data_IF_657956946459
#
_entry.id   IF_657956946459
#
_cell.length_a   1.000
_cell.length_b   1.000
_cell.length_c   1.000
_cell.angle_alpha   90.00
_cell.angle_beta   90.00
_cell.angle_gamma   90.00
#
_symmetry.space_group_name_H-M   'P 1'
#
loop_
_entity.id
_entity.type
_entity.pdbx_description
1 polymer ?
#
# COMPACT_ATOMS: atom_id res chain seq x y z
N UNK A 1 11.25 -68.74 -22.96
CA UNK A 1 12.36 -68.14 -22.04
C UNK A 1 11.23 -67.53 -20.90
N UNK A 2 11.03 -68.19 -19.99
CA UNK A 2 11.49 -68.07 -18.61
C UNK A 2 10.71 -66.88 -18.07
N UNK A 3 9.64 -66.78 -17.11
CA UNK A 3 9.77 -67.67 -16.04
C UNK A 3 10.03 -66.66 -14.58
N UNK A 4 9.48 -66.11 -13.78
CA UNK A 4 8.44 -66.65 -13.16
C UNK A 4 7.94 -65.44 -11.66
N UNK A 5 7.06 -65.17 -11.65
CA UNK A 5 6.05 -64.87 -10.30
C UNK A 5 6.86 -65.56 -9.16
N UNK A 6 6.77 -64.54 -8.23
CA UNK A 6 5.91 -65.02 -7.08
C UNK A 6 6.40 -63.97 -5.27
N UNK A 7 5.28 -64.04 -4.51
CA UNK A 7 5.27 -63.19 -2.73
C UNK A 7 5.80 -64.76 -2.35
N UNK A 8 6.21 -64.20 -1.15
CA UNK A 8 5.75 -65.01 0.31
C UNK A 8 6.40 -64.25 1.25
N UNK A 9 5.79 -64.40 2.62
CA UNK A 9 6.16 -63.65 3.80
C UNK A 9 6.88 -64.91 4.70
N UNK A 10 7.40 -64.06 5.92
CA UNK A 10 6.93 -64.95 7.37
C UNK A 10 8.13 -64.69 8.09
N UNK A 11 8.27 -64.18 9.27
CA UNK A 11 7.77 -64.36 10.64
C UNK A 11 8.65 -64.75 11.55
N UNK A 12 9.31 -64.45 12.59
CA UNK A 12 9.52 -65.41 13.95
C UNK A 12 10.65 -65.09 14.39
N UNK A 13 10.35 -63.87 15.37
CA UNK A 13 10.22 -63.93 16.82
C UNK A 13 11.52 -64.38 17.48
N UNK A 14 11.90 -63.72 18.81
CA UNK A 14 12.12 -64.47 20.17
C UNK A 14 12.93 -63.05 20.29
N UNK A 15 13.01 -62.49 21.74
CA UNK A 15 12.62 -61.89 22.91
C UNK A 15 13.34 -61.73 24.06
N UNK A 16 12.83 -60.88 25.16
CA UNK A 16 13.77 -59.94 25.79
C UNK A 16 14.11 -60.76 27.03
N UNK A 17 14.89 -59.94 28.13
CA UNK A 17 15.35 -60.02 30.16
C UNK A 17 15.24 -58.63 30.09
N UNK A 18 14.34 -58.05 31.03
CA UNK A 18 13.70 -58.01 32.26
C UNK A 18 14.94 -57.86 33.57
N UNK A 19 14.27 -56.78 34.27
CA UNK A 19 14.15 -56.55 35.77
C UNK A 19 14.32 -57.61 36.48
N UNK A 20 14.25 -56.99 37.82
CA UNK A 20 13.80 -56.37 39.04
C UNK A 20 14.07 -54.58 39.56
N UNK A 21 13.42 -54.41 40.62
CA UNK A 21 11.92 -54.16 40.99
C UNK A 21 11.55 -52.79 41.76
N UNK A 22 10.07 -53.07 41.57
CA UNK A 22 8.83 -52.64 42.35
C UNK A 22 9.25 -51.93 44.30
N UNK A 23 8.26 -51.29 44.64
CA UNK A 23 6.84 -51.10 44.92
C UNK A 23 6.48 -49.72 45.40
N UNK A 24 5.38 -49.72 45.18
CA UNK A 24 4.24 -48.27 45.96
C UNK A 24 4.47 -48.09 47.34
N UNK A 25 3.60 -47.00 47.42
CA UNK A 25 2.98 -46.89 49.03
C UNK A 25 3.19 -45.27 49.38
N UNK A 26 1.78 -44.75 49.60
CA UNK A 26 1.04 -43.69 50.01
C UNK A 26 2.03 -43.03 51.53
N UNK A 27 1.49 -41.96 51.59
CA UNK A 27 0.67 -41.09 52.56
C UNK A 27 1.58 -40.60 54.01
N UNK A 28 1.25 -39.30 54.49
CA UNK A 28 1.20 -38.73 55.30
C UNK A 28 2.05 -38.09 56.26
N UNK A 29 2.02 -37.04 57.38
CA UNK A 29 2.07 -36.03 58.05
C UNK A 29 2.82 -36.20 59.28
N UNK A 30 2.83 -34.65 59.92
CA UNK A 30 3.81 -34.45 60.78
C UNK A 30 4.70 -34.69 61.21
N UNK A 31 5.91 -34.01 62.43
CA UNK A 31 4.97 -32.78 63.57
C UNK A 31 6.44 -32.20 63.81
N UNK A 32 6.35 -31.25 64.17
CA UNK A 32 7.41 -30.23 65.25
C UNK A 32 8.21 -31.05 66.23
N UNK A 33 9.26 -30.78 66.43
CA UNK A 33 9.59 -30.22 67.95
C UNK A 33 11.17 -29.06 68.00
N UNK A 34 10.79 -27.85 68.38
CA UNK A 34 10.84 -27.21 70.24
C UNK A 34 12.93 -27.38 69.69
N UNK A 35 13.12 -25.92 70.20
CA UNK A 35 13.25 -25.41 71.71
C UNK A 35 13.71 -24.06 71.77
N UNK A 36 12.98 -23.44 72.45
CA UNK A 36 13.00 -21.95 73.08
C UNK A 36 14.21 -21.11 72.92
N UNK A 37 14.11 -19.80 73.15
CA UNK A 37 13.09 -19.21 73.92
C UNK A 37 13.53 -17.66 73.79
N UNK A 38 12.49 -16.31 74.31
CA UNK A 38 12.58 -15.05 74.56
C UNK A 38 13.43 -14.98 75.48
N UNK A 39 13.16 -13.18 76.04
CA UNK A 39 12.97 -12.18 75.30
C UNK A 39 13.59 -11.07 75.54
N UNK A 40 13.07 -10.00 74.74
CA UNK A 40 12.68 -8.42 74.59
C UNK A 40 14.07 -7.33 75.09
N UNK A 41 14.05 -6.52 74.53
CA UNK A 41 13.37 -5.02 75.09
C UNK A 41 14.02 -3.71 73.99
N UNK A 42 13.51 -2.76 74.09
CA UNK A 42 13.69 -1.42 73.29
C UNK A 42 15.40 -0.51 73.92
N UNK A 43 16.05 -0.20 73.00
CA UNK A 43 16.43 1.05 73.32
C UNK A 43 16.90 2.43 71.83
N UNK A 44 16.93 3.23 72.32
CA UNK A 44 16.91 4.70 71.05
C UNK A 44 18.19 5.02 70.35
N UNK A 45 18.49 5.46 69.38
CA UNK A 45 19.74 6.51 69.16
C UNK A 45 21.12 6.13 68.72
N UNK A 46 21.16 6.51 67.11
CA UNK A 46 22.11 7.47 67.04
C UNK A 46 22.25 7.92 65.54
N UNK A 47 22.10 9.45 65.48
CA UNK A 47 22.77 10.02 64.30
C UNK A 47 23.42 10.14 63.34
N UNK A 48 23.40 10.04 62.08
CA UNK A 48 24.71 10.77 61.20
C UNK A 48 24.04 10.90 60.13
N UNK A 49 24.15 12.46 60.35
CA UNK A 49 23.25 13.47 58.93
C UNK A 49 24.64 13.53 57.87
N UNK A 50 24.14 13.03 56.47
CA UNK A 50 25.18 13.76 55.16
C UNK A 50 24.02 14.19 54.31
N UNK A 51 24.00 15.62 54.38
CA UNK A 51 23.69 16.73 53.60
C UNK A 51 23.79 15.90 51.89
N UNK A 52 22.95 16.08 51.20
CA UNK A 52 23.14 15.86 49.67
C UNK A 52 21.72 16.70 48.91
N UNK A 53 22.41 17.65 48.75
CA UNK A 53 21.68 19.41 47.98
C UNK A 53 21.18 18.18 46.59
N UNK A 54 19.86 18.44 46.75
CA UNK A 54 18.91 18.29 45.64
C UNK A 54 18.05 19.69 45.42
N UNK A 55 18.69 20.25 44.15
CA UNK A 55 17.76 21.17 43.62
C UNK A 55 16.21 20.28 42.73
N UNK A 56 15.69 21.29 43.28
CA UNK A 56 14.00 20.50 42.57
C UNK A 56 14.08 21.24 41.54
N UNK A 57 13.88 20.12 40.50
CA UNK A 57 13.05 20.96 38.82
C UNK A 57 12.30 19.96 38.65
N UNK A 58 10.78 19.60 39.33
CA UNK A 58 10.16 18.61 39.19
C UNK A 58 9.21 19.98 37.66
N UNK A 59 9.37 19.90 36.46
CA UNK A 59 8.33 20.21 36.04
C UNK A 59 6.93 19.12 35.41
N UNK A 60 6.10 19.76 36.16
CA UNK A 60 4.59 18.83 35.56
C UNK A 60 4.10 18.61 34.49
N UNK A 61 3.92 17.50 33.92
CA UNK A 61 3.34 17.14 32.92
C UNK A 61 1.80 17.26 33.20
N UNK A 62 1.06 18.07 32.70
CA UNK A 62 -0.28 18.20 32.42
C UNK A 62 -0.76 17.07 31.35
N UNK A 63 -1.65 16.37 31.35
CA UNK A 63 -2.23 15.58 30.32
C UNK A 63 -3.64 15.85 29.70
N UNK A 64 -3.44 16.95 28.77
CA UNK A 64 -4.04 17.52 28.01
C UNK A 64 -5.03 16.25 26.70
N UNK A 65 -6.23 15.39 27.50
CA UNK A 65 -7.13 15.16 26.78
C UNK A 65 -6.63 13.14 26.53
N UNK A 66 -7.66 12.37 26.80
CA UNK A 66 -7.29 10.75 27.00
C UNK A 66 -8.15 10.69 25.51
N UNK A 67 -8.04 9.90 24.48
CA UNK A 67 -8.33 9.01 23.49
C UNK A 67 -9.56 8.97 23.85
N UNK A 68 -10.99 8.67 23.37
CA UNK A 68 -12.53 8.21 23.69
C UNK A 68 -12.07 6.82 23.56
N UNK A 69 -12.64 6.09 24.82
CA UNK A 69 -12.71 4.36 24.75
C UNK A 69 -13.00 3.73 23.47
N UNK A 70 -12.43 2.84 22.45
CA UNK A 70 -12.45 2.32 21.83
C UNK A 70 -13.67 1.08 22.20
N UNK A 71 -15.18 0.88 21.35
CA UNK A 71 -16.02 0.20 21.98
C UNK A 71 -15.53 -1.56 22.04
N UNK A 72 -15.59 -1.65 23.33
CA UNK A 72 -15.00 -3.03 23.54
C UNK A 72 -16.27 -4.29 23.47
N UNK A 73 -16.35 -4.34 21.69
CA UNK A 73 -16.36 -5.34 21.03
C UNK A 73 -15.76 -6.67 20.79
N UNK A 74 -15.46 -7.80 20.82
CA UNK A 74 -14.79 -8.81 20.11
C UNK A 74 -15.14 -8.36 18.67
N UNK A 75 -14.22 -8.53 17.80
CA UNK A 75 -14.64 -8.21 16.41
C UNK A 75 -15.17 -9.60 16.03
N UNK A 76 -16.55 -9.42 15.46
CA UNK A 76 -17.28 -10.39 15.14
C UNK A 76 -16.90 -11.37 13.98
N UNK A 77 -16.41 -12.96 13.85
CA UNK A 77 -16.10 -13.27 12.95
C UNK A 77 -17.12 -13.34 11.54
N UNK A 78 -16.48 -12.72 10.53
CA UNK A 78 -17.56 -12.74 9.10
C UNK A 78 -17.25 -13.99 8.44
N UNK A 79 -18.44 -15.05 8.37
CA UNK A 79 -19.11 -16.10 7.58
C UNK A 79 -19.08 -15.93 6.27
N UNK A 80 -19.95 -14.44 5.71
CA UNK A 80 -19.74 -14.23 4.17
C UNK A 80 -20.46 -13.02 4.32
N UNK A 81 -20.11 -12.59 2.72
CA UNK A 81 -20.59 -11.47 2.16
C UNK A 81 -21.70 -11.96 0.97
N UNK A 82 -22.85 -11.22 1.09
CA UNK A 82 -24.03 -11.31 -0.12
C UNK A 82 -24.31 -9.91 -0.58
N UNK A 83 -23.87 -10.01 -1.93
CA UNK A 83 -24.56 -8.62 -2.68
C UNK A 83 -26.28 -9.12 -3.74
N UNK A 84 -27.10 -8.36 -3.11
CA UNK A 84 -28.04 -8.41 -3.92
C UNK A 84 -28.45 -6.93 -4.81
N UNK A 85 -29.73 -7.05 -5.75
CA UNK A 85 -30.01 -5.46 -5.95
C UNK A 85 -31.64 -5.51 -6.12
N UNK A 86 -32.09 -5.05 -4.85
CA UNK A 86 -33.56 -5.39 -4.83
C UNK A 86 -34.40 -4.23 -5.38
N UNK A 87 -35.55 -3.73 -5.21
CA UNK A 87 -36.77 -2.62 -5.26
C UNK A 87 -36.86 -2.04 -3.67
N UNK A 88 -36.14 -0.73 -4.15
CA UNK A 88 -36.65 -0.02 -2.79
C UNK A 88 -38.32 -0.29 -1.71
N UNK A 89 -38.70 -0.77 -0.98
CA UNK A 89 -40.02 -0.74 -0.46
C UNK A 89 -40.11 -2.24 -1.05
N UNK A 90 -39.94 -3.00 -1.59
CA UNK A 90 -40.37 -4.57 -2.19
C UNK A 90 -39.81 -5.69 -2.14
N UNK A 91 -38.89 -5.84 -0.74
CA UNK A 91 -38.35 -6.45 -0.66
C UNK A 91 -39.26 -7.58 -0.46
N UNK A 92 -39.34 -9.26 -0.51
CA UNK A 92 -40.14 -9.98 -0.49
C UNK A 92 -39.78 -11.49 -0.55
N UNK A 93 -39.83 -12.50 1.00
CA UNK A 93 -38.77 -13.60 0.80
C UNK A 93 -38.94 -14.64 -0.72
N UNK A 94 -39.55 -14.33 -1.59
CA UNK A 94 -39.60 -15.15 -2.92
C UNK A 94 -38.17 -14.50 -3.30
N UNK A 95 -37.65 -15.71 -4.31
CA UNK A 95 -36.62 -15.35 -5.06
C UNK A 95 -36.59 -14.16 -5.96
N UNK A 96 -35.96 -13.41 -6.16
CA UNK A 96 -34.02 -13.98 -5.84
C UNK A 96 -33.63 -13.76 -3.94
N UNK A 97 -34.40 -13.15 -3.11
CA UNK A 97 -33.99 -12.83 -1.77
C UNK A 97 -33.91 -14.20 -0.85
N UNK A 98 -35.07 -14.99 -0.91
CA UNK A 98 -35.34 -16.04 0.00
C UNK A 98 -33.79 -17.03 -0.04
N UNK A 99 -33.98 -17.73 -1.59
CA UNK A 99 -32.67 -18.46 -1.71
C UNK A 99 -31.49 -18.25 -1.41
N UNK A 100 -30.71 -16.79 -1.76
CA UNK A 100 -29.87 -16.32 -1.69
C UNK A 100 -29.41 -15.78 0.15
N UNK A 101 -29.85 -15.59 1.00
CA UNK A 101 -30.04 -15.73 2.40
C UNK A 101 -30.09 -16.72 2.99
N UNK A 102 -31.25 -17.34 2.58
CA UNK A 102 -31.50 -19.17 3.25
C UNK A 102 -30.24 -20.14 3.29
N UNK A 103 -29.74 -19.60 2.36
CA UNK A 103 -28.41 -20.60 2.56
C UNK A 103 -27.23 -20.15 2.97
N UNK A 104 -27.16 -19.27 3.96
CA UNK A 104 -26.22 -18.41 4.73
C UNK A 104 -27.27 -18.87 5.99
N UNK A 105 -28.18 -19.00 6.44
CA UNK A 105 -28.81 -18.99 8.04
C UNK A 105 -29.34 -17.62 8.01
N UNK A 106 -29.21 -16.45 7.39
CA UNK A 106 -30.15 -15.21 7.66
C UNK A 106 -31.03 -15.92 7.83
N UNK A 107 -32.07 -14.37 8.96
CA UNK A 107 -33.33 -14.56 8.81
C UNK A 107 -34.06 -13.65 7.66
N UNK A 108 -34.43 -14.36 7.11
CA UNK A 108 -35.28 -13.42 5.59
C UNK A 108 -36.53 -12.41 6.03
N UNK A 109 -37.28 -12.74 7.06
CA UNK A 109 -38.64 -11.93 7.25
C UNK A 109 -37.88 -10.65 8.02
N UNK A 110 -36.89 -10.78 8.78
CA UNK A 110 -36.04 -9.64 9.56
C UNK A 110 -35.55 -8.41 8.55
N UNK A 111 -34.44 -9.32 7.50
CA UNK A 111 -34.32 -7.95 6.49
C UNK A 111 -35.48 -7.69 5.58
N UNK A 112 -35.95 -9.09 5.28
CA UNK A 112 -36.99 -8.01 4.44
C UNK A 112 -37.80 -6.76 4.10
N UNK A 113 -38.22 -7.02 6.35
CA UNK A 113 -38.79 -5.40 7.02
C UNK A 113 -38.06 -4.54 7.35
N UNK A 114 -36.74 -4.77 7.30
CA UNK A 114 -35.93 -3.39 7.85
C UNK A 114 -35.28 -3.01 6.71
N UNK A 115 -35.29 -3.36 5.20
CA UNK A 115 -35.54 -3.42 4.06
C UNK A 115 -36.29 -1.86 3.47
N UNK A 116 -36.99 -2.99 3.78
CA UNK A 116 -38.28 -1.85 3.17
C UNK A 116 -38.26 -0.74 4.08
N UNK A 117 -38.37 -1.16 5.28
CA UNK A 117 -38.14 0.30 6.27
C UNK A 117 -37.19 1.81 5.78
N UNK A 118 -35.80 1.10 5.60
CA UNK A 118 -35.01 1.98 5.52
C UNK A 118 -34.80 2.33 4.11
N UNK A 119 -35.70 1.50 2.88
CA UNK A 119 -35.65 1.99 1.35
C UNK A 119 -37.55 2.82 1.12
N UNK A 120 -37.96 2.80 2.10
CA UNK A 120 -39.52 3.60 1.91
C UNK A 120 -39.25 5.11 1.19
N UNK A 121 -38.41 5.79 1.25
CA UNK A 121 -37.92 7.90 1.16
C UNK A 121 -37.44 7.28 -0.14
N UNK A 122 -37.02 6.10 -0.96
CA UNK A 122 -36.78 5.58 -2.25
C UNK A 122 -37.66 4.81 -3.34
N UNK A 123 -38.57 5.05 -2.93
CA UNK A 123 -39.48 4.01 -3.68
C UNK A 123 -39.81 3.82 -5.23
N UNK A 124 -39.00 3.36 -6.22
CA UNK A 124 -39.21 3.30 -7.40
C UNK A 124 -37.63 3.09 -7.71
N UNK A 125 -36.78 2.99 -6.73
CA UNK A 125 -35.53 2.96 -7.32
C UNK A 125 -35.01 1.61 -6.96
N UNK A 126 -34.12 0.74 -7.95
CA UNK A 126 -33.03 -0.66 -7.57
C UNK A 126 -32.11 -0.28 -6.43
N UNK A 127 -31.93 -0.51 -5.18
CA UNK A 127 -31.05 -0.06 -4.28
C UNK A 127 -30.40 -1.33 -4.20
N UNK A 128 -28.66 -1.60 -4.55
CA UNK A 128 -27.95 -2.28 -4.06
C UNK A 128 -27.92 -2.74 -2.73
N UNK A 129 -27.62 -3.41 -2.07
CA UNK A 129 -27.40 -3.98 -0.39
C UNK A 129 -26.05 -4.78 -0.59
N UNK A 130 -25.78 -4.76 0.38
CA UNK A 130 -24.64 -5.33 1.16
C UNK A 130 -24.49 -5.91 2.13
N UNK A 131 -25.26 -7.46 2.56
CA UNK A 131 -25.11 -7.78 3.71
C UNK A 131 -24.21 -9.22 3.65
N UNK A 132 -23.38 -8.61 5.58
CA UNK A 132 -22.43 -9.28 6.27
C UNK A 132 -23.43 -10.48 7.21
N UNK A 133 -22.97 -11.39 7.09
CA UNK A 133 -23.25 -12.67 7.85
C UNK A 133 -22.41 -12.93 8.83
N UNK A 134 -22.44 -13.10 9.96
CA UNK A 134 -21.82 -13.33 11.24
C UNK A 134 -21.81 -15.15 11.41
N UNK A 135 -20.83 -15.57 12.39
CA UNK A 135 -20.82 -16.70 12.77
C UNK A 135 -21.83 -17.11 13.91
N UNK A 136 -22.20 -15.89 14.56
CA UNK A 136 -23.71 -16.15 15.32
C UNK A 136 -25.10 -16.11 14.21
N UNK A 137 -25.21 -16.38 12.99
CA UNK A 137 -26.26 -15.83 12.35
C UNK A 137 -26.99 -14.72 12.24
N UNK A 138 -26.08 -13.31 13.25
CA UNK A 138 -26.46 -12.14 13.18
C UNK A 138 -25.88 -11.67 11.48
N UNK A 139 -26.52 -10.42 11.16
CA UNK A 139 -26.46 -10.02 9.95
C UNK A 139 -26.21 -8.66 10.10
N UNK A 140 -25.36 -8.02 9.35
CA UNK A 140 -25.44 -6.45 9.09
C UNK A 140 -25.68 -6.25 7.45
N UNK A 141 -26.59 -5.09 7.48
CA UNK A 141 -26.40 -4.79 5.71
C UNK A 141 -26.51 -3.58 5.95
N UNK A 142 -25.68 -2.72 4.55
CA UNK A 142 -25.15 -1.63 3.78
C UNK A 142 -25.72 -1.64 2.78
N UNK A 143 -26.72 -0.38 2.93
CA UNK A 143 -27.41 0.24 1.56
C UNK A 143 -26.31 0.62 0.89
N UNK A 144 -26.29 0.98 -0.61
CA UNK A 144 -25.55 1.58 -1.48
C UNK A 144 -26.76 2.42 -2.08
N UNK A 145 -25.95 3.83 -2.71
CA UNK A 145 -26.76 4.20 -4.03
C UNK A 145 -27.38 3.98 -4.56
N UNK A 146 -28.17 3.87 -5.52
CA UNK A 146 -28.93 3.40 -6.88
C UNK A 146 -27.89 3.04 -7.98
N UNK A 147 -27.83 2.38 -9.22
CA UNK A 147 -26.72 2.36 -9.97
C UNK A 147 -27.04 4.01 -10.89
N UNK A 148 -25.52 4.48 -10.56
CA UNK A 148 -25.50 5.35 -11.76
C UNK A 148 -25.81 5.66 -13.20
N UNK A 149 -26.15 4.98 -13.60
CA UNK A 149 -27.45 4.47 -14.94
C UNK A 149 -28.41 4.47 -15.17
N UNK A 150 -29.11 4.19 -13.44
CA UNK A 150 -30.56 4.39 -13.38
C UNK A 150 -30.75 5.90 -13.48
N UNK A 151 -29.96 5.93 -12.34
CA UNK A 151 -30.14 7.55 -12.03
C UNK A 151 -30.19 8.78 -13.04
N UNK A 152 -29.55 8.52 -13.97
CA UNK A 152 -28.98 9.19 -15.36
C UNK A 152 -30.02 9.05 -16.71
N UNK A 153 -30.23 7.71 -17.01
CA UNK A 153 -31.56 6.84 -17.20
C UNK A 153 -32.81 8.13 -17.29
N UNK A 154 -33.52 8.10 -15.94
CA UNK A 154 -34.14 8.47 -15.15
C UNK A 154 -34.18 10.33 -15.38
N UNK A 155 -33.12 11.01 -15.21
CA UNK A 155 -32.50 12.48 -15.42
C UNK A 155 -32.63 12.77 -16.91
N UNK A 156 -32.14 11.68 -17.75
CA UNK A 156 -32.69 11.89 -18.78
C UNK A 156 -34.04 12.16 -19.95
N UNK A 157 -35.40 11.12 -18.91
CA UNK A 157 -36.26 10.58 -19.81
C UNK A 157 -36.38 9.65 -20.40
N UNK A 158 -34.95 8.58 -20.41
CA UNK A 158 -35.03 7.54 -21.32
C UNK A 158 -35.15 6.37 -20.62
N UNK A 159 -35.75 5.43 -21.12
CA UNK A 159 -36.17 4.16 -20.65
C UNK A 159 -34.81 3.10 -20.84
N UNK A 160 -33.65 3.44 -21.60
CA UNK A 160 -32.85 2.69 -22.17
C UNK A 160 -31.62 3.17 -22.78
N UNK A 161 -30.15 2.96 -22.77
CA UNK A 161 -29.53 3.29 -22.94
C UNK A 161 -28.88 3.31 -24.67
N UNK A 162 -28.14 3.82 -25.15
CA UNK A 162 -27.46 4.16 -26.62
C UNK A 162 -26.72 2.31 -26.87
N UNK A 163 -27.48 2.14 -27.83
CA UNK A 163 -26.71 0.84 -28.35
C UNK A 163 -25.35 1.01 -28.93
N UNK A 164 -25.28 2.31 -29.73
CA UNK A 164 -24.21 2.76 -30.25
C UNK A 164 -23.66 4.32 -29.36
N UNK A 165 -23.16 4.15 -28.19
CA UNK A 165 -22.71 5.46 -27.58
C UNK A 165 -22.42 6.26 -28.26
N UNK A 166 -21.67 6.13 -28.88
CA UNK A 166 -20.55 7.45 -29.89
C UNK A 166 -21.77 7.88 -31.33
N UNK A 167 -22.22 7.01 -31.41
CA UNK A 167 -23.16 7.74 -32.57
C UNK A 167 -24.18 7.91 -32.47
N UNK A 168 -24.93 6.99 -31.51
CA UNK A 168 -26.42 7.16 -30.94
C UNK A 168 -26.78 8.10 -29.67
N UNK A 169 -27.14 9.39 -29.64
CA UNK A 169 -27.35 9.81 -28.18
C UNK A 169 -29.56 10.06 -27.60
N UNK A 170 -29.20 9.42 -26.81
CA UNK A 170 -30.69 8.84 -26.39
C UNK A 170 -31.17 9.78 -25.53
N UNK A 171 -30.59 10.86 -24.76
CA UNK A 171 -31.02 11.48 -24.29
C UNK A 171 -30.07 13.03 -23.71
N UNK A 172 -30.29 14.03 -23.09
CA UNK A 172 -29.80 14.91 -22.67
C UNK A 172 -29.44 15.42 -21.35
N UNK A 173 -28.98 15.88 -20.37
CA UNK A 173 -28.75 16.37 -18.72
C UNK A 173 -27.97 17.91 -18.96
N UNK A 174 -28.67 17.97 -17.68
CA UNK A 174 -27.95 19.49 -17.35
C UNK A 174 -26.86 19.35 -16.48
N UNK A 175 -25.66 20.27 -15.99
CA UNK A 175 -24.88 20.33 -15.20
C UNK A 175 -25.11 20.30 -14.15
N UNK A 176 -26.83 20.74 -13.95
CA UNK A 176 -26.98 20.90 -11.95
C UNK A 176 -27.80 19.22 -11.79
N UNK A 177 -28.45 18.50 -12.83
CA UNK A 177 -28.98 17.39 -12.85
C UNK A 177 -27.89 16.40 -12.06
N UNK A 178 -26.35 16.48 -13.48
CA UNK A 178 -24.92 15.94 -13.06
C UNK A 178 -24.72 16.07 -11.26
N UNK A 179 -24.67 17.22 -10.99
CA UNK A 179 -24.53 17.48 -9.98
C UNK A 179 -25.22 16.95 -8.44
N UNK A 180 -26.40 16.65 -9.10
CA UNK A 180 -27.45 16.44 -8.15
C UNK A 180 -27.07 14.80 -7.53
N UNK A 181 -27.04 14.50 -8.70
CA UNK A 181 -27.13 12.39 -9.30
C UNK A 181 -25.98 12.84 -8.49
N UNK A 182 -24.51 13.32 -8.72
CA UNK A 182 -23.13 12.94 -8.47
C UNK A 182 -22.91 13.41 -6.85
N UNK A 183 -23.96 14.16 -6.05
CA UNK A 183 -24.30 14.42 -4.37
C UNK A 183 -25.01 13.10 -3.68
N UNK A 184 -25.73 12.58 -4.79
CA UNK A 184 -26.66 11.78 -4.23
C UNK A 184 -25.34 9.94 -3.93
N UNK A 185 -25.13 10.28 -4.71
CA UNK A 185 -24.05 8.98 -4.75
C UNK A 185 -22.78 9.04 -4.09
N UNK A 186 -22.44 10.62 -4.09
CA UNK A 186 -21.06 10.49 -2.75
C UNK A 186 -20.45 9.33 -1.66
N UNK A 187 -21.18 9.07 -1.19
CA UNK A 187 -20.87 8.07 -0.10
C UNK A 187 -20.46 6.97 -0.36
N UNK A 188 -20.70 6.60 -1.77
CA UNK A 188 -20.65 5.37 -2.41
C UNK A 188 -19.40 5.40 -3.36
N UNK A 189 -19.24 6.47 -3.56
CA UNK A 189 -17.91 6.49 -4.63
C UNK A 189 -16.51 7.06 -4.06
N UNK A 190 -15.25 6.90 -4.33
CA UNK A 190 -14.34 6.52 -3.80
C UNK A 190 -13.63 8.04 -4.02
N UNK A 191 -14.71 9.52 -4.32
CA UNK A 191 -13.94 10.53 -4.80
C UNK A 191 -14.78 11.56 -3.57
N UNK A 192 -13.57 12.87 -3.04
CA UNK A 192 -13.98 13.27 -2.08
C UNK A 192 -14.26 14.64 -2.13
N UNK A 193 -14.76 15.18 -3.97
CA UNK A 193 -15.09 16.27 -4.63
C UNK A 193 -16.08 16.33 -5.17
N UNK A 194 -17.12 17.14 -5.21
CA UNK A 194 -18.10 17.14 -5.88
C UNK A 194 -17.92 16.93 -7.54
N UNK A 195 -16.94 17.40 -7.89
CA UNK A 195 -16.36 17.89 -9.41
C UNK A 195 -16.08 16.43 -9.85
N UNK A 196 -15.39 15.49 -9.27
CA UNK A 196 -14.79 14.30 -9.09
C UNK A 196 -15.79 13.65 -9.18
N UNK A 197 -16.90 13.38 -8.71
CA UNK A 197 -18.05 12.62 -8.66
C UNK A 197 -18.93 12.50 -9.90
N UNK A 198 -18.69 14.29 -10.20
CA UNK A 198 -19.62 14.57 -11.47
C UNK A 198 -18.88 14.17 -12.75
N UNK A 199 -17.57 13.92 -12.84
CA UNK A 199 -17.07 13.70 -13.63
C UNK A 199 -16.78 11.98 -14.05
N UNK A 200 -17.43 11.60 -12.85
CA UNK A 200 -16.89 9.82 -12.44
C UNK A 200 -18.80 9.53 -13.73
N UNK A 201 -19.19 10.22 -12.61
CA UNK A 201 -20.69 10.32 -13.55
C UNK A 201 -21.11 10.40 -15.18
N UNK A 202 -20.02 11.47 -15.33
CA UNK A 202 -19.80 12.06 -16.36
C UNK A 202 -19.67 10.81 -17.75
N UNK A 203 -18.72 10.49 -17.00
CA UNK A 203 -18.12 8.97 -18.14
C UNK A 203 -18.86 8.15 -18.30
N UNK A 204 -20.00 8.17 -17.22
CA UNK A 204 -20.99 6.66 -17.46
C UNK A 204 -22.36 7.49 -18.11
N UNK A 205 -22.99 8.61 -18.03
CA UNK A 205 -23.38 9.12 -19.11
C UNK A 205 -22.84 9.50 -20.58
N UNK A 206 -21.75 9.55 -20.69
CA UNK A 206 -21.23 9.26 -21.90
C UNK A 206 -21.08 7.87 -22.63
N UNK A 207 -20.74 6.88 -21.66
CA UNK A 207 -20.92 5.38 -22.00
C UNK A 207 -22.10 4.70 -22.25
N UNK A 208 -23.57 5.65 -21.74
CA UNK A 208 -24.69 5.31 -22.82
C UNK A 208 -25.45 6.24 -23.50
N UNK A 209 -24.49 6.89 -23.82
CA UNK A 209 -24.72 7.80 -25.14
C UNK A 209 -26.30 9.10 -24.61
N UNK A 210 -25.61 9.93 -23.64
CA UNK A 210 -26.23 10.77 -23.12
C UNK A 210 -25.34 11.88 -22.59
N UNK A 211 -25.81 13.07 -23.37
CA UNK A 211 -25.23 13.95 -23.74
C UNK A 211 -25.14 15.04 -22.37
N UNK A 212 -24.11 15.99 -22.36
CA UNK A 212 -24.01 16.79 -20.77
C UNK A 212 -23.57 18.08 -21.70
N UNK A 213 -25.27 19.27 -20.94
CA UNK A 213 -24.71 20.59 -21.67
C UNK A 213 -24.48 21.57 -20.47
N UNK A 214 -23.55 22.63 -19.95
CA UNK A 214 -22.42 22.55 -20.94
C UNK A 214 -21.63 21.16 -20.66
N UNK A 215 -20.80 21.15 -21.57
CA UNK A 215 -19.75 19.94 -21.59
C UNK A 215 -19.00 20.18 -20.22
N UNK A 216 -18.98 19.38 -19.19
CA UNK A 216 -17.38 19.32 -18.60
C UNK A 216 -16.13 19.40 -18.00
N UNK A 217 -16.10 18.84 -19.64
CA UNK A 217 -14.19 19.04 -20.03
C UNK A 217 -13.71 19.13 -21.76
N UNK A 218 -13.11 19.79 -21.60
CA UNK A 218 -12.39 19.61 -22.90
C UNK A 218 -11.73 18.25 -23.75
N UNK A 219 -12.00 17.89 -24.77
CA UNK A 219 -11.40 16.39 -25.40
C UNK A 219 -10.21 16.58 -25.35
N UNK A 220 -9.80 15.72 -25.19
CA UNK A 220 -8.60 15.17 -25.10
C UNK A 220 -8.36 14.95 -26.43
N UNK A 221 -6.96 15.97 -27.11
CA UNK A 221 -6.60 15.71 -28.82
C UNK A 221 -5.38 14.71 -28.62
N UNK A 222 -5.75 13.76 -28.96
CA UNK A 222 -4.89 12.65 -29.68
C UNK A 222 -3.90 12.79 -30.78
N UNK A 223 -2.84 13.22 -30.91
CA UNK A 223 -1.59 14.00 -31.66
C UNK A 223 -1.16 12.21 -32.22
N UNK A 224 -1.10 12.05 -33.68
CA UNK A 224 -1.18 11.52 -34.58
C UNK A 224 0.39 11.79 -34.73
N UNK A 225 1.89 11.02 -34.77
CA UNK A 225 3.24 10.97 -35.35
C UNK A 225 3.23 10.59 -36.67
N UNK A 226 3.48 11.08 -37.70
CA UNK A 226 3.87 10.70 -38.76
C UNK A 226 5.57 11.13 -38.93
N UNK A 227 6.18 10.04 -39.24
CA UNK A 227 7.74 10.93 -39.51
C UNK A 227 7.83 11.35 -40.61
N UNK A 228 9.26 12.82 -40.46
CA UNK A 228 9.56 13.07 -41.45
C UNK A 228 10.82 13.76 -40.97
N UNK A 229 12.02 13.30 -41.53
CA UNK A 229 13.12 14.73 -42.26
C UNK A 229 13.78 15.43 -40.80
N UNK A 230 15.33 14.91 -40.86
CA UNK A 230 16.27 15.05 -40.22
C UNK A 230 16.95 17.00 -40.83
N UNK A 231 17.50 17.56 -39.98
CA UNK A 231 18.33 18.80 -40.03
C UNK A 231 17.75 20.40 -39.57
N UNK A 232 18.51 20.45 -38.44
CA UNK A 232 18.72 22.03 -38.02
C UNK A 232 18.86 21.65 -36.28
N UNK A 233 20.72 22.37 -36.24
CA UNK A 233 21.01 22.49 -35.27
C UNK A 233 20.16 23.73 -34.47
N UNK A 234 20.67 23.42 -32.92
CA UNK A 234 19.77 23.92 -31.51
C UNK A 234 19.94 25.19 -31.66
N UNK A 235 18.53 26.19 -31.48
CA UNK A 235 18.22 26.86 -30.59
C UNK A 235 16.75 26.93 -29.99
N UNK A 236 16.61 26.01 -28.83
CA UNK A 236 15.55 25.66 -28.24
C UNK A 236 15.27 26.18 -27.07
N UNK A 237 14.41 27.43 -26.07
CA UNK A 237 14.47 27.88 -25.23
C UNK A 237 14.42 26.66 -24.28
N UNK A 238 15.29 27.04 -23.36
CA UNK A 238 15.15 26.10 -22.12
C UNK A 238 13.52 26.52 -21.23
N UNK A 239 12.79 25.69 -21.45
CA UNK A 239 11.21 25.62 -20.67
C UNK A 239 11.79 25.09 -19.58
N UNK A 240 12.38 25.41 -18.78
CA UNK A 240 12.38 25.01 -17.19
C UNK A 240 10.89 24.41 -16.74
N UNK A 241 10.66 23.11 -16.28
CA UNK A 241 9.86 22.44 -15.87
C UNK A 241 9.16 23.48 -14.94
N UNK A 242 7.98 23.24 -14.49
CA UNK A 242 7.37 24.69 -13.62
C UNK A 242 7.32 23.24 -12.11
N UNK A 243 7.89 24.51 -11.60
CA UNK A 243 8.50 23.98 -9.95
C UNK A 243 7.16 23.61 -9.23
N UNK A 244 6.55 22.65 -8.86
CA UNK A 244 5.58 22.05 -7.32
C UNK A 244 5.98 23.21 -6.48
N UNK A 245 4.95 24.23 -6.39
CA UNK A 245 4.33 25.11 -5.19
C UNK A 245 3.59 24.14 -4.16
N UNK A 246 4.02 24.86 -2.70
CA UNK A 246 3.31 24.33 -1.88
C UNK A 246 2.31 24.55 -1.65
N UNK A 247 1.28 25.18 -2.46
CA UNK A 247 0.15 25.14 -2.80
C UNK A 247 -0.93 23.37 -3.46
N UNK A 248 0.11 23.39 -4.65
CA UNK A 248 0.20 21.98 -5.24
C UNK A 248 0.23 20.77 -4.64
N UNK A 249 1.27 20.94 -3.47
CA UNK A 249 1.92 19.87 -2.66
C UNK A 249 0.49 19.67 -1.77
N UNK A 250 -0.36 20.83 -1.08
CA UNK A 250 -0.67 20.44 -0.02
C UNK A 250 -1.91 20.59 -0.60
N UNK A 251 -2.17 20.59 -1.96
CA UNK A 251 -3.76 19.85 -2.33
C UNK A 251 -3.72 18.12 -2.08
N UNK A 252 -2.35 18.02 -2.78
CA UNK A 252 -2.49 16.04 -2.59
C UNK A 252 -2.58 15.68 -1.73
N UNK A 253 -1.53 16.35 -0.62
CA UNK A 253 -1.78 15.97 1.22
C UNK A 253 -3.03 16.32 1.98
N UNK A 254 -4.33 16.52 1.31
CA UNK A 254 -5.12 16.40 1.79
C UNK A 254 -6.67 15.63 2.32
N UNK A 255 -6.09 14.21 1.76
CA UNK A 255 -7.12 13.45 1.74
C UNK A 255 -6.37 11.77 2.19
N UNK A 256 -5.64 11.55 3.08
CA UNK A 256 -5.65 10.58 3.87
C UNK A 256 -4.48 10.98 5.09
N UNK A 257 -4.35 10.10 6.62
CA UNK A 257 -3.68 10.57 7.43
C UNK A 257 -2.05 9.45 7.17
N UNK A 258 -2.44 8.33 6.82
CA UNK A 258 -1.54 7.82 6.00
C UNK A 258 -0.77 7.98 5.01
N UNK A 259 0.34 8.69 4.56
CA UNK A 259 0.99 9.28 3.63
C UNK A 259 1.47 8.22 2.87
N UNK A 260 1.32 8.02 1.05
CA UNK A 260 1.48 7.27 0.12
C UNK A 260 2.83 7.38 -0.07
N UNK A 261 4.17 6.43 -0.04
CA UNK A 261 5.40 6.60 0.14
C UNK A 261 6.15 7.33 -1.34
N UNK A 262 5.22 7.41 -2.32
CA UNK A 262 5.75 7.74 -3.61
C UNK A 262 5.01 9.16 -3.67
N UNK A 263 4.13 9.59 -3.02
CA UNK A 263 3.45 10.85 -4.03
C UNK A 263 3.89 11.86 -2.67
N UNK A 264 2.99 11.09 -1.53
CA UNK A 264 3.01 12.35 -0.33
C UNK A 264 4.22 12.65 0.09
N UNK A 265 4.80 11.33 0.74
CA UNK A 265 6.82 11.80 1.00
C UNK A 265 7.31 12.87 0.68
N UNK A 266 7.76 13.80 1.28
CA UNK A 266 8.12 14.73 0.34
C UNK A 266 10.09 14.69 0.24
N UNK A 267 10.29 14.66 -0.93
CA UNK A 267 11.85 14.52 -1.59
C UNK A 267 12.49 14.83 -0.45
N UNK A 268 12.75 16.24 0.06
CA UNK A 268 13.64 16.50 1.01
C UNK A 268 14.18 18.11 0.63
N UNK A 269 14.35 19.09 1.48
CA UNK A 269 14.82 20.14 1.57
C UNK A 269 16.35 20.72 0.96
N UNK A 270 16.54 19.19 0.75
CA UNK A 270 18.20 19.13 0.25
C UNK A 270 18.21 18.56 -1.15
N UNK A 271 17.23 18.14 -1.84
CA UNK A 271 16.92 17.63 -2.70
C UNK A 271 17.85 18.83 -3.81
N UNK A 272 18.69 18.44 -5.33
CA UNK A 272 18.69 16.87 -5.64
C UNK A 272 20.13 16.19 -4.94
N UNK A 273 20.90 17.39 -4.34
CA UNK A 273 22.02 16.50 -3.39
C UNK A 273 21.69 15.53 -2.04
N UNK A 274 20.97 16.09 -1.52
CA UNK A 274 20.21 15.07 -0.25
C UNK A 274 18.81 15.35 -0.30
N UNK A 275 18.19 14.05 0.08
CA UNK A 275 17.03 13.49 -0.48
C UNK A 275 16.43 12.16 0.18
N UNK A 276 15.36 12.10 0.50
CA UNK A 276 14.74 10.81 1.51
C UNK A 276 14.27 9.93 0.05
N UNK A 277 14.85 8.39 0.80
CA UNK A 277 14.37 6.97 0.16
C UNK A 277 13.57 6.39 0.99
N UNK A 278 12.78 5.79 -0.22
CA UNK A 278 12.04 4.75 0.72
C UNK A 278 12.96 3.43 0.45
N UNK A 279 12.69 2.57 1.39
CA UNK A 279 13.57 1.36 1.19
C UNK A 279 12.55 0.17 0.72
N UNK A 280 12.64 -0.56 -0.56
CA UNK A 280 12.15 -1.30 -1.00
C UNK A 280 12.90 -2.76 -0.45
N UNK A 281 14.09 -3.06 -0.85
CA UNK A 281 14.89 -4.37 -0.36
C UNK A 281 16.11 -4.29 0.45
N UNK A 282 15.86 -5.00 1.99
CA UNK A 282 16.86 -4.52 2.23
C UNK A 282 18.18 -5.59 2.07
N UNK A 283 19.49 -5.01 2.55
CA UNK A 283 20.40 -5.65 2.05
C UNK A 283 20.49 -6.99 2.64
N UNK A 284 21.24 -8.27 1.75
CA UNK A 284 20.98 -9.53 1.68
C UNK A 284 19.95 -9.89 1.90
N UNK A 285 18.60 -9.44 1.24
CA UNK A 285 17.54 -10.23 1.26
C UNK A 285 17.96 -10.61 -1.05
N UNK A 286 17.02 -12.16 -0.55
CA UNK A 286 16.98 -12.69 -2.07
C UNK A 286 15.23 -12.46 -2.65
N UNK A 287 14.75 -11.86 -1.60
CA UNK A 287 13.36 -11.21 -1.92
C UNK A 287 13.42 -10.16 -3.01
N UNK A 288 12.99 -9.78 -4.23
CA UNK A 288 12.65 -8.69 -4.81
C UNK A 288 11.38 -8.16 -4.17
N UNK A 289 11.46 -7.69 -3.80
CA UNK A 289 10.40 -6.20 -3.32
C UNK A 289 9.87 -4.63 -4.12
N UNK A 290 8.95 -4.64 -4.46
CA UNK A 290 8.34 -3.65 -5.36
C UNK A 290 7.25 -2.54 -4.57
N UNK A 291 7.17 -1.22 -4.38
CA UNK A 291 6.36 -0.73 -5.08
C UNK A 291 5.46 -0.66 -4.89
N UNK A 292 4.19 -1.21 -5.12
CA UNK A 292 2.75 -1.52 -5.76
C UNK A 292 2.16 -0.09 -5.54
N UNK A 293 2.35 0.96 -7.40
CA UNK A 293 2.28 2.31 -7.26
C UNK A 293 0.93 3.12 -7.09
N UNK A 294 -0.09 1.82 -7.18
CA UNK A 294 -1.64 2.25 -7.40
C UNK A 294 -1.86 1.81 -5.41
N UNK A 295 -1.16 1.17 -4.37
CA UNK A 295 -1.45 1.52 -3.12
C UNK A 295 -0.82 1.81 -2.43
N UNK A 296 0.29 2.37 -2.53
CA UNK A 296 1.40 2.78 -1.90
C UNK A 296 2.38 1.39 -0.55
N UNK A 297 1.53 0.04 -1.00
CA UNK A 297 2.30 -0.64 -0.49
C UNK A 297 3.45 -1.82 -1.00
N UNK A 298 3.92 -2.06 0.10
CA UNK A 298 5.29 -3.02 -0.40
C UNK A 298 4.66 -4.59 -1.21
N UNK A 299 4.97 -4.70 -1.88
CA UNK A 299 4.49 -6.03 -2.52
C UNK A 299 5.90 -6.95 -3.04
N UNK A 300 5.60 -8.74 -2.71
CA UNK A 300 6.87 -9.23 -3.72
C UNK A 300 6.39 -9.11 -5.22
N UNK A 301 7.45 -8.99 -5.78
CA UNK A 301 7.30 -9.10 -7.29
C UNK A 301 7.74 -10.38 -7.85
N UNK A 302 9.33 -10.59 -6.74
CA UNK A 302 9.09 -12.05 -6.85
C UNK A 302 10.68 -12.57 -5.89
N UNK A 303 11.14 -13.89 -6.50
CA UNK A 303 12.28 -14.80 -5.29
C UNK A 303 13.30 -14.12 -6.58
N UNK A 304 14.86 -13.99 -6.10
CA UNK A 304 15.99 -13.93 -7.33
C UNK A 304 16.00 -15.02 -7.92
N UNK A 305 16.29 -15.72 -9.05
CA UNK A 305 16.56 -16.83 -9.57
C UNK A 305 17.46 -17.60 -9.58
N UNK A 306 18.13 -16.24 -8.87
CA UNK A 306 19.86 -17.05 -8.79
C UNK A 306 20.06 -16.73 -7.24
N UNK A 307 21.27 -17.73 -7.02
CA UNK A 307 21.60 -17.70 -5.64
C UNK A 307 22.50 -16.13 -5.11
N UNK A 308 21.91 -15.33 -5.48
CA UNK A 308 22.32 -13.69 -5.25
C UNK A 308 21.49 -13.22 -4.03
N UNK A 309 21.43 -12.26 -3.56
CA UNK A 309 21.43 -11.03 -2.60
C UNK A 309 21.73 -9.77 -2.88
N UNK A 310 20.57 -8.88 -2.67
CA UNK A 310 20.75 -7.47 -3.07
C UNK A 310 22.26 -7.04 -1.87
N UNK A 311 23.08 -6.40 -2.63
CA UNK A 311 24.82 -6.31 -1.69
C UNK A 311 24.23 -4.37 -0.68
N UNK A 312 23.52 -4.31 -0.58
CA UNK A 312 23.11 -2.89 -0.18
C UNK A 312 21.93 -2.65 -0.44
N UNK A 313 20.59 -1.64 0.90
CA UNK A 313 19.89 -1.73 0.85
C UNK A 313 19.24 -1.15 -0.58
N UNK A 314 18.32 -1.19 -0.90
CA UNK A 314 17.62 -0.49 -2.34
C UNK A 314 16.36 -0.14 -1.85
N UNK A 315 15.80 0.79 -3.58
CA UNK A 315 14.52 1.35 -3.13
C UNK A 315 14.59 2.50 -4.10
N UNK A 316 13.71 3.25 -3.79
CA UNK A 316 13.65 4.46 -5.00
C UNK A 316 13.26 6.24 -4.28
N UNK A 317 13.44 6.62 -4.93
CA UNK A 317 12.84 8.50 -4.45
C UNK A 317 11.87 9.20 -4.36
N UNK A 318 11.47 9.41 -3.70
CA UNK A 318 10.04 9.91 -3.70
C UNK A 318 9.64 11.36 -4.30
N UNK A 319 8.69 11.38 -4.87
CA UNK A 319 8.27 12.20 -6.13
C UNK A 319 9.52 12.45 -7.24
N UNK A 320 10.13 11.38 -7.74
CA UNK A 320 10.85 11.42 -9.19
C UNK A 320 9.85 10.18 -10.01
N UNK A 321 10.09 10.32 -11.40
CA UNK A 321 9.65 9.81 -12.53
C UNK A 321 10.63 9.09 -13.85
N UNK A 322 10.92 7.92 -14.01
CA UNK A 322 11.84 7.49 -15.03
C UNK A 322 10.77 7.04 -16.48
N UNK A 323 11.58 7.15 -17.53
CA UNK A 323 11.09 7.04 -18.73
C UNK A 323 10.02 5.50 -18.52
N UNK A 324 10.79 4.47 -17.80
CA UNK A 324 9.71 3.38 -17.30
C UNK A 324 8.52 3.71 -16.75
N UNK A 325 8.13 4.56 -16.48
CA UNK A 325 7.27 5.63 -15.28
C UNK A 325 7.19 4.46 -13.77
N UNK A 326 8.46 4.18 -13.29
CA UNK A 326 9.09 4.65 -12.32
C UNK A 326 9.39 5.29 -11.44
N UNK A 327 9.96 5.24 -10.52
CA UNK A 327 10.62 6.26 -9.57
C UNK A 327 11.77 6.09 -9.18
N UNK A 328 13.00 6.98 -9.79
CA UNK A 328 14.09 7.01 -9.93
C UNK A 328 14.84 6.18 -8.77
N UNK A 329 15.34 4.40 -9.18
CA UNK A 329 16.19 3.47 -8.22
C UNK A 329 17.31 3.87 -7.74
N UNK A 330 17.82 3.61 -6.63
CA UNK A 330 18.87 4.00 -5.72
C UNK A 330 19.49 2.90 -4.68
N UNK A 331 20.86 2.90 -4.64
CA UNK A 331 21.50 1.65 -3.76
C UNK A 331 22.08 2.59 -2.90
N UNK A 332 21.77 2.27 -1.80
CA UNK A 332 22.34 2.84 -0.44
C UNK A 332 22.88 2.15 0.73
N UNK A 333 24.26 2.95 0.24
CA UNK A 333 25.60 2.37 1.13
C UNK A 333 25.62 2.89 2.79
N UNK A 334 25.25 2.11 3.25
CA UNK A 334 25.77 2.08 5.13
C UNK A 334 25.91 0.69 5.64
N UNK A 335 26.21 0.83 7.30
CA UNK A 335 26.38 -0.54 8.26
C UNK A 335 25.07 -1.11 7.77
N UNK A 336 23.82 -0.52 8.28
CA UNK A 336 23.11 -1.40 8.68
C UNK A 336 22.05 -1.88 8.02
N UNK A 337 21.26 -3.01 7.57
CA UNK A 337 20.16 -3.35 6.95
C UNK A 337 18.86 -2.41 7.00
N UNK A 338 18.02 -1.83 6.48
CA UNK A 338 16.80 -1.31 6.50
C UNK A 338 15.44 -2.03 5.93
N UNK A 339 14.84 -1.99 7.08
CA UNK A 339 13.10 -2.83 6.28
C UNK A 339 12.54 -1.97 4.90
N UNK A 340 11.59 -2.83 4.33
CA UNK A 340 10.90 -1.89 3.63
C UNK A 340 9.92 -1.14 4.20
N UNK A 341 9.33 -0.44 3.16
CA UNK A 341 8.36 0.59 3.50
C UNK A 341 9.33 2.02 4.28
N UNK A 342 10.39 1.51 5.31
CA UNK A 342 10.60 2.79 5.98
C UNK A 342 11.71 3.81 5.26
N UNK A 343 12.06 4.87 5.11
CA UNK A 343 12.57 5.69 4.88
C UNK A 343 13.68 6.66 5.98
N UNK A 344 14.72 6.98 4.68
CA UNK A 344 16.09 7.48 5.27
C UNK A 344 16.29 8.69 3.94
N UNK A 345 17.54 9.49 4.75
CA UNK A 345 17.96 10.83 4.06
C UNK A 345 19.19 9.84 3.33
N UNK A 346 19.69 10.22 2.40
CA UNK A 346 20.35 9.83 1.19
C UNK A 346 21.63 11.23 0.30
N UNK A 347 22.41 10.70 -0.13
CA UNK A 347 23.22 11.77 -0.55
C UNK A 347 23.67 10.91 -1.95
N UNK A 348 23.37 11.28 -2.89
CA UNK A 348 24.03 10.69 -4.60
C UNK A 348 25.64 10.90 -4.30
N UNK A 349 26.02 9.68 -4.73
CA UNK A 349 27.90 9.49 -4.73
C UNK A 349 27.85 9.62 -6.26
N UNK A 350 27.41 8.63 -6.70
CA UNK A 350 27.64 8.34 -8.39
C UNK A 350 25.87 7.85 -8.59
N UNK A 351 26.33 7.52 -10.24
CA UNK A 351 25.50 6.81 -11.15
C UNK A 351 26.04 5.69 -11.58
N UNK A 352 25.00 4.78 -12.07
CA UNK A 352 25.48 3.36 -12.55
C UNK A 352 24.20 3.19 -13.90
N UNK A 353 25.03 3.76 -14.79
CA UNK A 353 24.36 3.71 -16.08
C UNK A 353 23.96 1.87 -16.46
N UNK A 354 22.98 1.87 -17.14
CA UNK A 354 22.54 0.35 -16.98
C UNK A 354 21.15 -0.30 -17.94
N UNK A 355 21.58 -1.14 -19.26
CA UNK A 355 20.89 -1.53 -19.74
C UNK A 355 20.09 -2.48 -19.43
N UNK A 356 19.07 -2.72 -18.95
CA UNK A 356 17.73 -3.83 -19.19
C UNK A 356 17.26 -4.32 -20.11
N UNK A 357 17.45 -5.32 -21.49
CA UNK A 357 16.91 -5.97 -21.86
C UNK A 357 17.03 -4.96 -23.23
N UNK A 358 17.80 -3.81 -23.45
CA UNK A 358 17.98 -2.57 -24.51
C UNK A 358 17.54 -1.53 -23.90
N UNK A 359 16.58 -1.44 -23.01
CA UNK A 359 16.17 -0.24 -22.03
C UNK A 359 17.12 0.37 -21.25
N UNK A 360 16.99 1.58 -21.41
CA UNK A 360 18.05 1.89 -20.03
C UNK A 360 17.07 1.87 -18.71
N UNK A 361 17.78 2.05 -17.52
CA UNK A 361 17.27 1.53 -16.63
C UNK A 361 18.85 1.74 -15.66
N UNK A 362 19.11 3.05 -15.60
CA UNK A 362 20.25 3.71 -14.52
C UNK A 362 19.85 3.58 -13.09
N UNK A 363 20.46 3.78 -12.45
CA UNK A 363 20.63 3.31 -10.86
C UNK A 363 21.40 4.43 -9.95
N UNK A 364 20.60 5.11 -9.26
CA UNK A 364 21.51 6.32 -8.27
C UNK A 364 22.55 5.47 -6.96
N UNK A 365 23.65 5.70 -7.17
CA UNK A 365 24.61 5.04 -6.08
C UNK A 365 24.67 5.95 -5.18
N UNK A 366 24.50 5.49 -3.43
CA UNK A 366 24.24 6.79 -2.80
C UNK A 366 24.56 6.34 -1.28
N UNK A 367 24.92 7.03 -1.08
CA UNK A 367 25.02 6.81 0.80
C UNK A 367 24.14 7.21 1.91
N UNK A 368 23.88 6.34 3.31
CA UNK A 368 22.90 7.25 4.14
C UNK A 368 23.78 8.58 4.66
N UNK A 369 23.08 9.54 4.83
CA UNK A 369 23.43 11.00 5.32
C UNK A 369 23.19 11.10 6.66
N UNK A 370 22.66 9.73 7.47
CA UNK A 370 22.50 9.76 8.94
C UNK A 370 23.20 9.15 9.27
N UNK A 371 23.69 8.08 8.67
CA UNK A 371 24.92 6.81 8.93
C UNK A 371 26.58 7.64 9.19
N UNK A 372 26.87 7.81 10.37
CA UNK A 372 28.31 8.41 11.05
C UNK A 372 29.53 7.74 10.49
N UNK A 373 29.29 6.56 9.87
CA UNK A 373 30.49 5.69 8.64
C UNK A 373 30.54 6.59 7.42
N UNK A 374 29.49 6.56 6.76
CA UNK A 374 29.39 7.02 5.42
C UNK A 374 28.59 8.13 5.27
N UNK A 375 28.35 9.12 5.77
CA UNK A 375 27.45 10.65 5.53
C UNK A 375 28.70 11.27 5.12
N UNK A 376 30.32 11.03 4.97
CA UNK A 376 31.40 11.81 5.10
C UNK A 376 31.51 11.63 3.26
N UNK A 377 31.14 10.41 2.79
CA UNK A 377 31.21 9.95 0.83
C UNK A 377 30.62 10.97 0.44
N UNK A 378 31.10 11.60 -0.66
CA UNK A 378 30.77 12.62 -1.47
C UNK A 378 31.02 12.37 -3.22
N UNK A 379 31.82 11.46 -3.37
CA UNK A 379 31.81 10.70 -4.32
C UNK A 379 32.47 9.04 -4.27
N UNK A 380 31.51 8.83 -5.93
CA UNK A 380 32.32 6.95 -5.92
C UNK A 380 33.26 6.74 -6.02
N UNK A 381 34.17 7.90 -6.38
CA UNK A 381 35.69 7.43 -6.21
C UNK A 381 36.25 6.91 -5.04
N UNK A 382 35.34 7.80 -3.89
CA UNK A 382 36.06 7.28 -2.58
C UNK A 382 35.95 6.02 -1.79
N UNK A 383 34.81 5.22 -3.05
CA UNK A 383 34.78 4.00 -1.92
C UNK A 383 35.71 2.87 -2.65
N UNK A 384 35.63 2.32 -1.58
CA UNK A 384 36.73 0.75 -2.08
C UNK A 384 36.41 -0.12 -3.26
N UNK A 385 37.15 -0.08 -4.54
CA UNK A 385 37.15 -0.18 -5.94
C UNK A 385 36.35 -1.71 -5.95
N UNK A 386 36.51 -2.75 -4.81
CA UNK A 386 36.12 -3.87 -5.16
C UNK A 386 34.30 -3.91 -4.57
N UNK A 387 34.02 -2.68 -3.69
CA UNK A 387 32.78 -2.38 -3.51
C UNK A 387 31.87 -2.28 -4.93
N UNK A 388 32.40 -1.14 -5.76
CA UNK A 388 31.78 -1.09 -7.07
C UNK A 388 31.70 -2.34 -8.05
N UNK A 389 32.87 -3.37 -7.95
CA UNK A 389 32.93 -4.62 -8.65
C UNK A 389 31.86 -5.55 -8.30
N UNK A 390 31.40 -5.50 -6.92
CA UNK A 390 30.99 -6.51 -6.35
C UNK A 390 28.91 -5.68 -6.76
N UNK A 391 28.87 -4.81 -6.71
CA UNK A 391 27.71 -3.81 -7.34
C UNK A 391 27.49 -4.29 -8.76
N UNK A 392 28.79 -4.01 -9.63
CA UNK A 392 28.02 -4.13 -11.25
C UNK A 392 28.04 -5.71 -11.43
N UNK A 393 28.69 -6.95 -10.92
CA UNK A 393 28.52 -8.06 -10.66
C UNK A 393 27.04 -8.34 -10.56
N UNK A 394 26.33 -8.07 -9.13
CA UNK A 394 25.35 -8.15 -8.99
C UNK A 394 24.54 -7.95 -9.68
N UNK A 395 24.64 -6.62 -10.62
CA UNK A 395 23.38 -6.41 -11.68
C UNK A 395 23.66 -6.78 -12.67
N UNK A 396 24.77 -7.47 -13.32
CA UNK A 396 25.10 -8.46 -14.32
C UNK A 396 24.45 -9.78 -14.14
N UNK A 397 24.15 -10.22 -12.76
CA UNK A 397 23.69 -12.05 -12.57
C UNK A 397 22.42 -11.77 -11.97
N UNK A 398 21.83 -11.30 -11.48
CA UNK A 398 20.72 -11.28 -10.39
C UNK A 398 19.24 -11.76 -11.47
N UNK A 399 19.27 -11.57 -13.04
CA UNK A 399 18.12 -11.94 -14.09
C UNK A 399 19.23 -12.53 -15.01
N UNK A 400 20.19 -13.17 -14.47
CA UNK A 400 20.79 -14.52 -15.72
C UNK A 400 20.18 -15.54 -15.65
N UNK A 401 19.21 -15.96 -14.42
CA UNK A 401 18.97 -17.16 -14.61
C UNK A 401 17.28 -16.62 -15.26
N UNK A 402 17.00 -15.65 -15.65
CA UNK A 402 15.42 -15.66 -15.87
C UNK A 402 16.10 -15.78 -17.56
N UNK A 403 16.92 -15.83 -18.14
CA UNK A 403 17.21 -15.59 -19.01
C UNK A 403 16.99 -13.78 -19.93
N UNK A 404 17.41 -13.16 -19.11
CA UNK A 404 17.60 -11.40 -19.62
C UNK A 404 18.97 -11.28 -19.44
N UNK A 405 19.49 -10.39 -20.19
CA UNK A 405 20.49 -9.68 -20.48
C UNK A 405 20.47 -8.24 -19.80
N UNK A 406 22.08 -8.09 -18.84
CA UNK A 406 21.22 -6.92 -18.33
C UNK A 406 22.93 -6.43 -18.44
N UNK A 407 23.62 -5.06 -19.23
CA UNK A 407 24.72 -4.34 -19.45
C UNK A 407 24.81 -3.48 -18.08
N UNK A 408 26.27 -3.41 -17.97
CA UNK A 408 26.60 -2.08 -16.58
C UNK A 408 27.05 -1.32 -17.10
N UNK A 409 26.93 0.02 -17.11
CA UNK A 409 28.47 0.75 -17.72
C UNK A 409 29.36 0.95 -16.48
N UNK A 410 30.58 1.84 -17.32
CA UNK A 410 31.43 2.46 -16.04
C UNK A 410 30.28 3.17 -15.37
N UNK A 411 30.85 3.24 -14.00
CA UNK A 411 29.85 4.39 -13.16
C UNK A 411 30.57 5.75 -13.20
N UNK A 412 29.72 6.27 -13.26
CA UNK A 412 29.76 8.24 -13.30
C UNK A 412 29.55 8.77 -12.39
N UNK A 413 30.55 9.67 -12.05
CA UNK A 413 30.66 11.01 -10.80
C UNK A 413 28.94 11.35 -10.38
N UNK A 414 29.21 11.86 -9.13
CA UNK A 414 28.06 12.38 -8.19
C UNK A 414 27.48 13.21 -9.07
N UNK A 415 27.86 14.68 -9.77
CA UNK A 415 27.60 15.25 -10.25
C UNK A 415 26.39 14.53 -11.49
N UNK A 416 26.73 14.13 -12.65
CA UNK A 416 26.13 13.17 -12.80
C UNK A 416 24.78 12.53 -12.58
N UNK A 417 24.94 11.71 -11.19
CA UNK A 417 23.68 11.15 -10.77
C UNK A 417 22.96 12.26 -10.19
N UNK A 418 23.61 13.54 -9.65
CA UNK A 418 22.70 14.38 -9.16
C UNK A 418 21.81 15.20 -10.71
N UNK A 419 22.41 15.70 -11.91
CA UNK A 419 21.72 15.79 -12.99
C UNK A 419 20.42 14.82 -13.35
N UNK A 420 20.75 13.48 -13.13
CA UNK A 420 19.67 12.33 -13.42
C UNK A 420 18.81 12.43 -12.46
N UNK A 421 18.75 12.96 -11.12
CA UNK A 421 17.68 13.15 -9.99
C UNK A 421 17.16 14.52 -10.17
N UNK A 422 17.75 15.49 -10.87
CA UNK A 422 16.93 16.86 -11.25
C UNK A 422 15.79 16.52 -12.61
N UNK A 423 16.12 15.74 -13.11
CA UNK A 423 15.73 15.38 -14.47
C UNK A 423 14.62 14.55 -14.34
N UNK A 424 14.48 13.42 -13.32
CA UNK A 424 13.74 12.86 -12.95
C UNK A 424 12.57 13.67 -11.61
N UNK A 425 13.10 14.57 -11.16
CA UNK A 425 12.05 15.19 -10.50
C UNK A 425 11.09 16.66 -11.27
N UNK A 426 11.42 16.69 -12.38
CA UNK A 426 11.28 17.54 -13.65
C UNK A 426 10.06 16.79 -14.24
N UNK A 427 10.70 15.66 -14.66
CA UNK A 427 9.46 14.39 -15.13
C UNK A 427 7.98 14.48 -14.46
N UNK A 428 8.36 14.16 -13.23
CA UNK A 428 7.58 14.06 -12.25
C UNK A 428 6.52 14.85 -12.12
N UNK A 429 6.50 16.24 -11.73
CA UNK A 429 6.46 17.75 -11.40
C UNK A 429 5.32 17.80 -13.15
N UNK A 430 6.18 17.30 -14.01
CA UNK A 430 5.21 17.92 -15.61
C UNK A 430 3.85 16.73 -15.51
N UNK A 431 4.68 15.22 -14.72
CA UNK A 431 2.95 14.28 -14.77
C UNK A 431 2.48 14.66 -13.92
N UNK A 432 2.88 15.23 -12.78
CA UNK A 432 1.45 15.64 -11.48
C UNK A 432 0.54 17.01 -12.18
N UNK A 433 1.16 17.49 -12.89
CA UNK A 433 0.59 18.67 -13.34
C UNK A 433 -0.53 18.40 -14.84
N UNK A 434 -0.25 17.27 -15.21
CA UNK A 434 -0.61 16.77 -16.45
C UNK A 434 -1.98 16.08 -15.82
N UNK A 435 -1.89 15.43 -14.46
CA UNK A 435 -2.88 14.77 -13.73
C UNK A 435 -3.95 15.61 -13.14
N UNK A 436 -3.44 16.41 -12.57
CA UNK A 436 -4.13 17.70 -11.44
C UNK A 436 -4.90 18.41 -13.09
N UNK A 437 -4.47 18.79 -14.23
CA UNK A 437 -5.25 19.39 -14.92
C UNK A 437 -6.68 18.60 -15.48
N UNK A 438 -6.36 17.40 -15.30
CA UNK A 438 -7.51 16.47 -15.89
C UNK A 438 -8.62 16.49 -14.66
#
# INVERSE_FOLDING_TARGET
MSSSTAAISTIHNCAPLVIPGSRNIKATKSSSSWLSGSPLNLSSNSILSLHYNTKNNRRGLSVIAMAPPKPGGKAKKVTGIIKLALEAGKATPSPPVGPALGSKGVNIMAFCKDYNARTADKAGYVIPVEITVYDDRSFTFILKTPPASVLLLKAAGAEKGSKDPKQEKVGKITIEQLRAIAQEKLPDLNCSTIESAMRIIAGTAANMGIDIDPPVLEPKQKKKMSNEGENGAENSPNRRAPRLNERILSSLSRRSVAAHPWHDLEIGPGAPQIFNVVIEITKGSKVKYELDKKTGLIKVDRILYSSVVYPHNYGFIPRTLCEDNDPMDVLVLMQEPVLPGCFLRARAVGLMPMIDQGEKDDKIIAVCADDPEYRHYTDISQLPPHRLAEIRRFFEDYKKNENKEVAVDEFLPAATAIDAIQYSMDLYAEYILHTLRK
#
